data_IF_888919451892
#
_entry.id   IF_888919451892
#
_cell.length_a   1.000
_cell.length_b   1.000
_cell.length_c   1.000
_cell.angle_alpha   90.00
_cell.angle_beta   90.00
_cell.angle_gamma   90.00
#
_symmetry.space_group_name_H-M   'P 1'
#
loop_
_entity.id
_entity.type
_entity.pdbx_description
1 polymer ?
#
# COMPACT_ATOMS: atom_id res chain seq x y z
N UNK A 1 5.90 12.79 2.11
CA UNK A 1 6.07 11.56 2.08
C UNK A 1 5.11 10.70 3.46
N UNK A 2 4.99 9.83 2.53
CA UNK A 2 4.17 8.48 3.49
C UNK A 2 5.10 7.50 3.53
N UNK A 3 5.32 6.54 5.27
CA UNK A 3 5.67 5.52 5.16
C UNK A 3 5.42 4.05 5.04
N UNK A 4 5.23 3.73 4.03
CA UNK A 4 4.67 2.21 3.20
C UNK A 4 5.87 1.14 3.54
N UNK A 5 5.66 -0.18 4.95
CA UNK A 5 6.09 -1.03 5.31
C UNK A 5 5.73 -1.78 4.07
N UNK A 6 6.88 -2.50 3.35
CA UNK A 6 6.82 -3.67 2.30
C UNK A 6 7.03 -5.24 2.97
N UNK A 7 6.08 -6.15 2.90
CA UNK A 7 6.36 -7.36 3.34
C UNK A 7 7.44 -7.81 2.65
N UNK A 8 8.06 -9.30 3.64
CA UNK A 8 9.23 -9.88 2.85
C UNK A 8 8.54 -10.64 2.19
N UNK A 9 8.33 -10.90 0.68
CA UNK A 9 7.85 -12.01 -0.45
C UNK A 9 9.27 -12.24 -1.13
N UNK A 10 9.64 -13.42 -1.22
CA UNK A 10 10.27 -14.11 -2.49
C UNK A 10 9.59 -13.84 -3.32
N UNK A 11 10.34 -13.09 -5.03
CA UNK A 11 9.72 -13.18 -5.83
C UNK A 11 9.35 -11.63 -6.61
N UNK A 12 9.74 -10.64 -5.41
CA UNK A 12 9.63 -9.31 -5.46
C UNK A 12 10.58 -8.66 -5.22
N UNK A 13 11.60 -8.21 -5.96
CA UNK A 13 12.99 -7.74 -5.73
C UNK A 13 12.99 -6.04 -4.63
N UNK A 14 11.69 -6.01 -4.95
CA UNK A 14 11.31 -4.85 -4.07
C UNK A 14 10.70 -4.58 -2.74
N UNK A 15 10.35 -6.08 -1.82
CA UNK A 15 9.59 -6.31 -1.23
C UNK A 15 10.37 -7.46 -0.39
N UNK A 16 11.46 -6.62 0.36
CA UNK A 16 12.51 -7.08 1.41
C UNK A 16 12.14 -6.67 2.82
N UNK A 17 10.98 -6.77 3.24
CA UNK A 17 10.38 -6.38 4.03
C UNK A 17 10.94 -4.79 4.88
N UNK A 18 11.20 -4.00 4.08
CA UNK A 18 11.71 -2.94 4.43
C UNK A 18 10.42 -1.67 4.69
N UNK A 19 10.82 -0.31 4.95
CA UNK A 19 10.19 0.37 4.74
C UNK A 19 10.58 1.31 3.33
N UNK A 20 9.59 1.46 2.38
CA UNK A 20 9.65 2.10 1.35
C UNK A 20 8.99 3.74 1.44
N UNK A 21 9.45 4.90 1.38
CA UNK A 21 9.15 6.07 1.30
C UNK A 21 8.29 6.68 -0.21
N UNK A 22 7.35 6.55 -0.16
CA UNK A 22 6.58 7.52 -1.42
C UNK A 22 5.63 8.87 -1.19
N UNK A 23 6.39 9.53 -1.93
CA UNK A 23 5.71 11.08 -2.22
C UNK A 23 4.34 11.17 -2.76
N UNK A 24 3.86 11.34 -2.12
CA UNK A 24 2.34 11.77 -2.23
C UNK A 24 2.36 13.50 -2.21
N UNK A 25 1.86 13.86 -3.67
CA UNK A 25 1.68 15.15 -3.92
C UNK A 25 0.72 16.34 -3.18
N UNK A 26 -0.47 15.20 -2.85
CA UNK A 26 -1.85 16.31 -1.72
C UNK A 26 -2.26 14.81 -0.85
N UNK A 27 -2.77 14.82 0.25
CA UNK A 27 -3.76 13.75 0.40
C UNK A 27 -5.55 14.01 0.51
N UNK A 28 -5.43 14.48 -0.46
CA UNK A 28 -6.88 14.39 -1.19
C UNK A 28 -6.73 13.72 -2.25
N UNK A 29 -5.50 13.16 -2.64
CA UNK A 29 -5.40 11.57 -3.46
C UNK A 29 -6.39 10.89 -2.73
N UNK A 30 -7.04 9.65 -3.96
CA UNK A 30 -7.68 8.65 -3.17
C UNK A 30 -6.50 7.38 -3.28
N UNK A 31 -6.80 6.43 -2.17
CA UNK A 31 -6.12 5.36 -2.20
C UNK A 31 -5.96 4.66 -3.17
N UNK A 32 -6.49 4.88 -4.61
CA UNK A 32 -6.64 4.50 -5.87
C UNK A 32 -5.54 4.73 -6.38
N UNK A 33 -5.55 6.52 -6.27
CA UNK A 33 -4.28 6.80 -7.05
C UNK A 33 -2.63 6.60 -6.57
N UNK A 34 -2.57 6.76 -5.15
CA UNK A 34 -1.47 6.31 -4.37
C UNK A 34 -1.11 4.57 -4.83
N UNK A 35 -2.01 3.75 -4.94
CA UNK A 35 -1.90 2.34 -5.56
C UNK A 35 -1.44 2.52 -6.49
N UNK A 36 -1.59 3.14 -7.75
CA UNK A 36 -1.03 3.49 -9.04
C UNK A 36 0.52 3.85 -9.14
N UNK A 37 0.27 4.66 -8.07
CA UNK A 37 2.04 5.14 -8.12
C UNK A 37 2.56 3.66 -7.85
N UNK A 38 2.53 3.34 -6.40
CA UNK A 38 3.43 2.33 -6.04
C UNK A 38 3.42 1.33 -7.14
N UNK A 39 2.53 1.00 -8.06
CA UNK A 39 2.91 -0.21 -8.75
C UNK A 39 4.09 0.20 -9.91
N UNK A 40 4.43 1.81 -10.61
CA UNK A 40 5.58 1.83 -10.72
C UNK A 40 6.60 1.81 -10.07
N UNK A 41 6.80 1.88 -8.78
CA UNK A 41 7.65 1.28 -7.95
C UNK A 41 8.15 0.02 -8.00
N UNK A 42 6.77 -0.36 -7.17
CA UNK A 42 6.84 -1.88 -6.99
C UNK A 42 6.88 -3.04 -7.55
N UNK A 43 6.71 -2.60 -9.03
CA UNK A 43 6.14 -3.16 -10.34
C UNK A 43 4.76 -4.34 -9.85
N UNK A 44 4.10 -4.25 -9.05
CA UNK A 44 2.60 -5.14 -8.10
C UNK A 44 1.62 -4.26 -8.72
N UNK A 45 0.76 -5.27 -9.37
CA UNK A 45 -0.32 -3.97 -9.93
C UNK A 45 -0.93 -3.90 -8.53
N UNK A 46 -2.19 -2.86 -8.77
CA UNK A 46 -2.85 -2.10 -7.54
C UNK A 46 -3.99 -3.39 -7.09
N UNK A 47 -4.28 -4.15 -8.00
CA UNK A 47 -5.27 -5.63 -7.38
C UNK A 47 -4.56 -6.43 -6.58
N UNK A 48 -3.56 -6.78 -6.67
CA UNK A 48 -2.65 -7.43 -5.92
C UNK A 48 -1.98 -6.34 -4.33
N UNK A 49 -2.34 -5.37 -4.31
CA UNK A 49 -1.73 -4.68 -3.27
C UNK A 49 -3.11 -4.09 -1.86
N UNK A 50 -2.84 -4.82 -1.30
CA UNK A 50 -3.43 -4.73 -0.19
C UNK A 50 -2.66 -3.65 0.93
N UNK A 51 -3.37 -1.98 1.32
CA UNK A 51 -2.92 -1.48 1.84
C UNK A 51 -3.74 -1.12 3.45
N UNK A 52 -2.82 -1.20 3.90
CA UNK A 52 -3.65 -1.93 5.71
C UNK A 52 -2.93 -0.34 6.69
N UNK A 53 -3.68 0.38 7.45
CA UNK A 53 -3.41 1.11 8.05
C UNK A 53 -3.53 0.80 9.69
N UNK A 54 -2.51 0.57 10.41
CA UNK A 54 -2.67 0.56 11.91
C UNK A 54 -3.77 1.44 12.51
N UNK A 55 -4.95 0.45 13.47
CA UNK A 55 -5.53 0.74 14.17
C UNK A 55 -7.13 1.04 13.12
N UNK A 56 -6.85 1.63 11.99
CA UNK A 56 -8.25 1.36 10.78
C UNK A 56 -8.31 -0.19 10.26
N UNK A 57 -7.71 -0.73 9.90
CA UNK A 57 -7.45 -2.20 8.67
C UNK A 57 -7.70 -1.51 7.54
N UNK A 58 -8.13 -2.21 6.65
CA UNK A 58 -7.54 -2.24 5.09
C UNK A 58 -8.42 -1.39 4.25
N UNK A 59 -7.78 -0.37 3.35
CA UNK A 59 -7.77 0.66 3.38
C UNK A 59 -8.22 0.33 1.67
N UNK A 60 -9.83 1.51 1.38
CA UNK A 60 -10.48 1.25 -0.13
C UNK A 60 -9.49 2.23 -1.03
N UNK A 61 -9.74 1.45 -2.14
CA UNK A 61 -9.33 2.77 -3.25
C UNK A 61 -10.47 4.11 -3.46
N UNK A 62 -11.68 3.61 -2.97
CA UNK A 62 -12.56 5.05 -3.24
C UNK A 62 -11.89 5.72 -2.34
N UNK A 63 -11.81 5.54 -1.37
CA UNK A 63 -11.39 6.64 -0.03
C UNK A 63 -9.81 7.32 -0.09
N UNK A 64 -10.20 8.84 0.31
CA UNK A 64 -9.35 9.36 0.17
C UNK A 64 -7.97 9.08 0.97
N UNK A 65 -6.81 9.05 1.14
CA UNK A 65 -5.38 9.13 1.83
C UNK A 65 -5.79 10.12 3.33
N UNK A 66 -6.63 11.19 3.30
CA UNK A 66 -7.19 12.71 4.17
C UNK A 66 -8.09 11.78 5.23
N UNK A 67 -9.29 11.02 4.39
CA UNK A 67 -10.06 9.95 4.70
C UNK A 67 -10.03 9.28 6.05
N UNK A 68 -8.87 8.71 5.53
CA UNK A 68 -8.01 7.94 6.77
C UNK A 68 -6.91 8.69 7.71
N UNK A 69 -6.75 9.79 7.63
CA UNK A 69 -5.97 10.40 8.03
C UNK A 69 -4.25 10.35 7.96
N UNK A 70 -3.86 9.97 6.87
CA UNK A 70 -2.41 8.72 7.10
C UNK A 70 -1.92 10.84 6.65
N UNK A 71 -0.67 10.48 7.43
CA UNK A 71 0.06 11.74 7.14
C UNK A 71 1.45 11.04 7.19
N UNK A 72 2.69 11.93 7.11
CA UNK A 72 3.85 11.33 7.11
C UNK A 72 4.33 10.81 8.24
N UNK A 73 4.05 11.26 9.58
CA UNK A 73 4.06 10.32 10.60
C UNK A 73 3.41 8.70 11.01
N UNK A 74 2.36 8.59 9.83
CA UNK A 74 1.54 6.76 9.68
C UNK A 74 2.03 6.41 8.92
N UNK A 75 2.48 5.31 9.39
CA UNK A 75 3.17 3.92 8.70
C UNK A 75 1.84 3.14 8.27
N UNK A 76 1.71 3.21 7.00
CA UNK A 76 0.70 2.04 5.97
C UNK A 76 1.27 0.53 5.64
N UNK A 77 0.92 -0.23 6.00
CA UNK A 77 1.27 -1.96 6.08
C UNK A 77 0.64 -2.42 4.48
N UNK A 78 1.63 -2.32 3.52
CA UNK A 78 1.55 -2.91 2.11
C UNK A 78 1.59 -4.56 2.44
N UNK A 79 0.36 -5.54 1.92
CA UNK A 79 0.67 -6.81 2.14
C UNK A 79 0.63 -7.04 0.93
N UNK A 80 1.05 -8.26 0.21
CA UNK A 80 0.24 -8.99 -1.08
C UNK A 80 -0.90 -9.46 -1.10
N UNK A 81 -1.88 -9.22 -1.57
CA UNK A 81 -2.72 -10.17 -1.65
C UNK A 81 -3.09 -11.20 -2.93
N UNK A 82 -2.19 -12.33 -2.68
CA UNK A 82 -2.37 -13.20 -3.14
C UNK A 82 -3.91 -13.99 -2.88
N UNK A 83 -4.67 -14.31 -4.06
CA UNK A 83 -5.86 -14.81 -4.22
C UNK A 83 -5.48 -16.12 -3.65
N UNK A 84 -6.02 -16.56 -2.16
CA UNK A 84 -5.66 -17.52 -1.78
C UNK A 84 -5.76 -18.47 -2.57
N UNK A 85 -5.60 -19.58 -2.92
CA UNK A 85 -5.81 -20.38 -3.78
C UNK A 85 -6.99 -21.51 -3.48
N UNK A 86 -7.85 -21.54 -4.07
CA UNK A 86 -8.84 -22.37 -3.76
C UNK A 86 -9.02 -23.61 -3.11
N UNK A 87 -8.90 -23.32 -1.63
CA UNK A 87 -9.33 -23.83 -0.71
C UNK A 87 -9.71 -25.00 -1.46
N UNK A 88 -9.79 -26.20 -1.56
CA UNK A 88 -10.84 -27.51 -2.18
C UNK A 88 -11.35 -27.99 -0.78
#
# INVERSE_FOLDING_TARGET
MVRVITPDREGYEKLNGGLLMVEVGSLAETVGRFKTRLTGVLELPVNKQKITREGVGVMKDDNTLAHYNVSSDVQLLLDVRERAGRKK
#
